data_IF_992811930195
#
_entry.id   IF_992811930195
#
_cell.length_a   1.000
_cell.length_b   1.000
_cell.length_c   1.000
_cell.angle_alpha   90.00
_cell.angle_beta   90.00
_cell.angle_gamma   90.00
#
_symmetry.space_group_name_H-M   'P 1'
#
loop_
_entity.id
_entity.type
_entity.pdbx_description
1 polymer ?
#
# COMPACT_ATOMS: atom_id res chain seq x y z
N UNK A 1 -22.86 11.68 -2.14
CA UNK A 1 -23.29 13.18 -2.03
C UNK A 1 -24.32 13.77 -2.96
N UNK A 2 -24.50 13.45 -4.30
CA UNK A 2 -24.88 13.46 -5.20
C UNK A 2 -26.08 13.51 -5.60
N UNK A 3 -26.37 12.13 -5.21
CA UNK A 3 -27.90 11.48 -5.14
C UNK A 3 -28.58 12.29 -4.15
N UNK A 4 -27.77 12.55 -2.54
CA UNK A 4 -28.74 13.21 -1.57
C UNK A 4 -28.91 14.19 -1.79
N UNK A 5 -28.30 15.09 -2.24
CA UNK A 5 -28.45 16.49 -2.64
C UNK A 5 -29.48 16.80 -3.55
N UNK A 6 -29.84 15.33 -4.24
CA UNK A 6 -30.56 15.68 -5.92
C UNK A 6 -32.09 15.32 -4.94
N UNK A 7 -31.93 14.46 -4.07
CA UNK A 7 -33.44 13.61 -3.24
C UNK A 7 -33.95 14.69 -2.27
N UNK A 8 -33.19 15.88 -2.18
CA UNK A 8 -33.66 17.00 -1.36
C UNK A 8 -33.82 18.15 -2.36
N UNK A 9 -33.90 18.27 -3.92
CA UNK A 9 -34.29 18.91 -4.92
C UNK A 9 -32.92 20.46 -4.65
N UNK A 10 -31.71 19.64 -4.38
CA UNK A 10 -30.73 21.21 -3.90
C UNK A 10 -29.79 21.10 -4.84
N UNK A 11 -30.10 19.82 -5.91
CA UNK A 11 -28.60 20.04 -6.65
C UNK A 11 -28.64 20.74 -7.40
N UNK A 12 -29.54 21.49 -8.17
CA UNK A 12 -29.67 22.08 -9.26
C UNK A 12 -28.99 23.67 -8.82
N UNK A 13 -29.34 23.79 -7.75
CA UNK A 13 -28.27 25.04 -6.60
C UNK A 13 -27.26 25.06 -6.78
N UNK A 14 -26.84 23.74 -6.39
CA UNK A 14 -25.16 23.89 -6.43
C UNK A 14 -24.51 23.69 -7.68
N UNK A 15 -24.78 22.99 -8.76
CA UNK A 15 -24.65 22.70 -10.38
C UNK A 15 -24.53 24.56 -10.77
N UNK A 16 -25.78 25.02 -10.72
CA UNK A 16 -25.73 26.11 -11.78
C UNK A 16 -25.50 27.33 -10.72
N UNK A 17 -25.71 27.22 -9.26
CA UNK A 17 -25.55 28.30 -8.81
C UNK A 17 -26.91 29.47 -9.12
N UNK A 18 -26.61 30.85 -7.73
CA UNK A 18 -27.64 31.58 -8.24
C UNK A 18 -26.54 33.30 -8.57
N UNK A 19 -27.23 33.62 -9.20
CA UNK A 19 -27.03 35.23 -9.04
C UNK A 19 -27.65 36.16 -8.41
N UNK A 20 -27.07 36.68 -7.07
CA UNK A 20 -27.31 38.03 -6.34
C UNK A 20 -27.54 39.43 -7.10
N UNK A 21 -28.68 39.86 -7.01
CA UNK A 21 -29.39 40.60 -8.01
C UNK A 21 -28.63 42.12 -7.72
N UNK A 22 -27.98 42.99 -9.00
CA UNK A 22 -26.98 44.24 -8.61
C UNK A 22 -28.23 45.30 -7.47
N UNK A 23 -27.39 45.60 -6.74
CA UNK A 23 -27.76 46.99 -5.25
C UNK A 23 -28.32 48.30 -6.26
N UNK A 24 -29.81 48.23 -6.43
CA UNK A 24 -30.51 49.16 -7.07
C UNK A 24 -31.19 48.92 -7.63
N UNK A 25 -31.70 47.93 -8.10
CA UNK A 25 -32.91 47.66 -9.03
C UNK A 25 -34.29 47.72 -8.58
N UNK A 26 -34.85 48.01 -9.11
CA UNK A 26 -36.55 48.37 -8.67
C UNK A 26 -37.00 46.21 -9.02
N UNK A 27 -36.71 45.79 -7.64
CA UNK A 27 -37.31 43.93 -7.90
C UNK A 27 -38.63 44.29 -7.40
N UNK A 28 -39.62 43.22 -7.54
CA UNK A 28 -40.83 43.01 -7.77
C UNK A 28 -41.29 42.39 -6.66
N UNK A 29 -41.98 42.41 -5.66
CA UNK A 29 -42.15 41.74 -4.24
C UNK A 29 -42.13 40.10 -4.85
N UNK A 30 -42.66 39.86 -5.76
CA UNK A 30 -42.63 37.88 -6.11
C UNK A 30 -40.77 37.79 -6.82
N UNK A 31 -40.08 38.57 -7.25
CA UNK A 31 -38.57 38.68 -7.25
C UNK A 31 -37.94 38.42 -6.21
N UNK A 32 -38.26 39.23 -4.90
CA UNK A 32 -37.65 38.98 -3.78
C UNK A 32 -37.72 37.86 -3.05
N UNK A 33 -39.60 37.02 -3.05
CA UNK A 33 -39.76 35.95 -2.67
C UNK A 33 -38.99 34.80 -3.09
N UNK A 34 -38.62 34.81 -4.84
CA UNK A 34 -38.22 34.03 -5.00
C UNK A 34 -36.43 33.62 -4.77
N UNK A 35 -35.70 34.99 -4.51
CA UNK A 35 -34.68 34.96 -4.30
C UNK A 35 -34.26 34.51 -3.06
N UNK A 36 -35.27 34.82 -1.95
CA UNK A 36 -34.91 34.53 -0.43
C UNK A 36 -35.39 32.65 -0.65
N UNK A 37 -35.67 32.33 -1.24
CA UNK A 37 -36.29 30.54 -1.37
C UNK A 37 -35.30 30.27 -1.90
N UNK A 38 -34.38 30.81 -3.24
CA UNK A 38 -33.25 30.08 -3.53
C UNK A 38 -31.98 30.61 -2.29
N UNK A 39 -31.70 31.45 -1.57
CA UNK A 39 -30.91 31.70 -0.77
C UNK A 39 -31.01 30.95 0.51
N UNK A 40 -31.86 30.43 0.65
CA UNK A 40 -32.57 29.21 1.90
C UNK A 40 -32.11 27.69 1.22
N UNK A 41 -32.41 27.66 -0.22
CA UNK A 41 -31.58 26.66 -0.74
C UNK A 41 -30.22 26.09 -0.52
N UNK A 42 -29.70 27.14 -0.90
CA UNK A 42 -28.20 27.72 -1.33
C UNK A 42 -27.59 27.03 0.20
N UNK A 43 -28.21 27.91 1.45
CA UNK A 43 -27.76 27.87 2.82
C UNK A 43 -27.92 26.27 3.33
N UNK A 44 -29.31 25.36 2.73
CA UNK A 44 -29.35 24.16 3.14
C UNK A 44 -28.42 23.25 2.14
N UNK A 45 -27.93 23.40 0.99
CA UNK A 45 -26.65 22.25 0.30
C UNK A 45 -25.59 22.66 0.72
N UNK A 46 -25.31 23.90 1.64
CA UNK A 46 -23.73 24.21 2.13
C UNK A 46 -23.99 23.22 3.47
N UNK A 47 -24.65 23.25 4.24
CA UNK A 47 -24.86 22.58 5.39
C UNK A 47 -24.87 21.34 5.19
N UNK A 48 -25.68 20.62 4.24
CA UNK A 48 -25.25 19.36 4.23
C UNK A 48 -24.00 19.13 3.61
N UNK A 49 -23.28 19.52 2.86
CA UNK A 49 -21.72 19.67 2.46
C UNK A 49 -20.98 19.68 3.31
N UNK A 50 -21.03 20.76 4.42
CA UNK A 50 -20.36 20.64 5.88
C UNK A 50 -20.25 19.59 6.43
N UNK A 51 -21.49 18.83 6.60
CA UNK A 51 -21.90 17.73 7.15
C UNK A 51 -21.30 16.25 7.30
N UNK A 52 -21.16 16.42 5.59
CA UNK A 52 -20.48 15.55 4.46
C UNK A 52 -19.17 15.25 4.42
N UNK A 53 -18.40 16.49 4.87
CA UNK A 53 -17.05 16.04 4.88
C UNK A 53 -15.87 15.72 5.87
N UNK A 54 -14.83 15.13 5.86
CA UNK A 54 -14.07 15.56 7.57
C UNK A 54 -13.39 16.68 7.48
N UNK A 55 -13.06 16.71 8.86
CA UNK A 55 -12.01 18.11 9.38
C UNK A 55 -10.97 18.44 8.10
N UNK A 56 -10.72 18.34 7.11
CA UNK A 56 -9.75 18.62 6.45
C UNK A 56 -10.64 19.44 4.95
N UNK A 57 -11.74 18.38 4.71
CA UNK A 57 -12.49 18.60 3.94
C UNK A 57 -13.19 20.35 4.53
N UNK A 58 -13.58 20.28 5.22
CA UNK A 58 -14.15 21.41 5.89
C UNK A 58 -13.37 22.93 6.42
N UNK A 59 -12.33 22.54 6.39
CA UNK A 59 -11.66 23.55 6.61
C UNK A 59 -11.40 24.40 5.06
N UNK A 60 -11.19 23.28 3.85
CA UNK A 60 -11.09 24.33 2.59
C UNK A 60 -12.10 24.85 1.84
N UNK A 61 -13.54 24.36 2.52
CA UNK A 61 -14.75 25.28 2.13
C UNK A 61 -15.31 26.14 3.11
N UNK A 62 -14.87 26.29 4.54
CA UNK A 62 -15.44 26.85 5.55
C UNK A 62 -15.67 28.23 5.18
N UNK A 63 -14.83 28.67 4.24
CA UNK A 63 -14.67 30.21 3.53
C UNK A 63 -15.81 30.73 1.67
N UNK A 64 -16.21 29.28 1.58
CA UNK A 64 -16.64 29.47 0.95
C UNK A 64 -18.09 30.19 0.66
N UNK A 65 -18.72 31.59 -0.02
CA UNK A 65 -19.76 32.19 -0.27
C UNK A 65 -20.84 31.31 -0.63
N UNK A 66 -20.72 30.38 -1.17
CA UNK A 66 -21.88 29.82 -1.97
C UNK A 66 -21.94 28.35 -1.74
N UNK A 67 -23.09 27.40 -1.95
CA UNK A 67 -22.68 25.69 -2.25
C UNK A 67 -22.27 25.66 -3.11
N UNK A 68 -22.46 26.03 -4.96
CA UNK A 68 -21.35 26.09 -6.00
C UNK A 68 -20.03 26.19 -5.78
N UNK A 69 -19.41 27.34 -4.60
CA UNK A 69 -18.29 27.61 -4.81
C UNK A 69 -17.66 25.97 -4.05
N UNK A 70 -18.29 26.21 -2.68
CA UNK A 70 -17.86 24.65 -1.77
C UNK A 70 -17.89 23.87 -2.71
N UNK A 71 -18.76 23.47 -3.70
CA UNK A 71 -18.56 21.68 -4.70
C UNK A 71 -17.40 21.94 -5.80
N UNK A 72 -17.13 23.27 -6.04
CA UNK A 72 -15.97 23.29 -6.68
C UNK A 72 -14.83 23.10 -6.07
N UNK A 73 -14.63 23.85 -4.79
CA UNK A 73 -13.26 23.70 -3.99
C UNK A 73 -12.98 21.81 -3.98
N UNK A 74 -14.28 21.63 -3.69
CA UNK A 74 -14.26 19.81 -2.82
C UNK A 74 -14.29 18.72 -4.37
N UNK A 75 -14.70 19.32 -5.38
CA UNK A 75 -14.09 18.50 -6.60
C UNK A 75 -13.10 19.06 -7.37
N UNK A 76 -12.33 20.00 -7.22
CA UNK A 76 -10.75 20.21 -7.28
C UNK A 76 -9.85 19.24 -6.55
N UNK A 77 -9.84 19.17 -5.34
CA UNK A 77 -9.53 19.09 -4.26
C UNK A 77 -9.96 17.49 -4.74
N UNK A 78 -10.78 16.62 -4.66
CA UNK A 78 -10.89 15.46 -4.87
C UNK A 78 -10.03 15.08 -6.50
N UNK A 79 -10.24 15.70 -7.04
CA UNK A 79 -9.64 14.90 -8.75
C UNK A 79 -8.08 15.52 -8.50
N UNK A 80 -7.56 16.22 -7.66
CA UNK A 80 -6.06 16.10 -7.19
C UNK A 80 -5.59 15.19 -6.30
N UNK A 81 -6.59 15.04 -5.27
CA UNK A 81 -5.93 13.52 -4.39
C UNK A 81 -6.28 11.98 -5.50
N UNK A 82 -7.30 12.08 -6.73
CA UNK A 82 -7.13 11.16 -7.39
C UNK A 82 -5.67 10.66 -7.82
N UNK A 83 -5.63 12.10 -8.69
CA UNK A 83 -4.10 11.79 -9.47
C UNK A 83 -3.17 11.65 -8.71
N UNK A 84 -2.64 11.92 -7.53
CA UNK A 84 -1.58 11.79 -6.50
C UNK A 84 -1.97 10.27 -5.86
N UNK A 85 -2.88 9.69 -6.14
CA UNK A 85 -3.29 8.34 -5.71
C UNK A 85 -2.78 7.25 -6.79
N UNK A 86 -2.99 7.90 -7.85
CA UNK A 86 -3.21 7.18 -8.90
C UNK A 86 -1.13 6.92 -9.26
N UNK A 87 -0.76 8.03 -9.33
CA UNK A 87 1.17 8.78 -9.22
C UNK A 87 1.44 6.87 -7.92
N UNK A 88 0.78 7.59 -7.26
CA UNK A 88 1.35 6.66 -5.79
C UNK A 88 1.21 5.25 -5.65
N UNK A 89 0.02 4.78 -6.46
CA UNK A 89 -0.59 3.39 -7.14
C UNK A 89 0.49 2.25 -8.39
N UNK A 90 0.79 3.62 -9.22
CA UNK A 90 1.91 3.28 -10.27
C UNK A 90 3.10 2.89 -9.52
N UNK A 91 3.77 3.70 -8.69
CA UNK A 91 5.23 3.61 -7.94
C UNK A 91 5.32 2.29 -7.03
N UNK A 92 4.25 1.79 -6.42
CA UNK A 92 3.85 0.83 -5.38
C UNK A 92 3.98 -0.59 -6.23
N UNK A 93 3.31 -0.20 -7.44
CA UNK A 93 3.20 -1.66 -8.48
C UNK A 93 4.52 -1.76 -8.83
N UNK A 94 5.43 -1.02 -9.19
CA UNK A 94 6.69 -0.98 -9.84
C UNK A 94 7.93 -1.35 -8.58
N UNK A 95 7.61 -0.80 -7.33
CA UNK A 95 8.16 -1.75 -6.28
C UNK A 95 8.00 -2.45 -5.98
N UNK A 96 7.14 -3.46 -5.82
CA UNK A 96 5.95 -4.53 -5.63
C UNK A 96 6.60 -5.58 -6.77
N UNK A 97 6.96 -5.16 -7.81
CA UNK A 97 6.88 -6.14 -9.43
C UNK A 97 8.94 -6.25 -8.96
N UNK A 98 9.32 -5.20 -8.97
CA UNK A 98 10.91 -5.56 -8.43
C UNK A 98 11.37 -5.56 -7.34
N UNK A 99 10.30 -6.18 -5.89
CA UNK A 99 11.04 -6.04 -4.66
C UNK A 99 11.67 -7.78 -4.91
N UNK A 100 12.98 -8.25 -4.83
CA UNK A 100 13.23 -9.73 -4.51
C UNK A 100 14.09 -9.50 -3.54
N UNK A 101 13.95 -10.87 -2.78
CA UNK A 101 15.13 -11.16 -1.68
C UNK A 101 16.41 -10.68 -1.50
N UNK A 102 16.99 -10.57 -0.93
CA UNK A 102 18.30 -10.07 -0.69
C UNK A 102 19.00 -11.52 -0.26
N UNK A 103 20.32 -11.93 -1.08
CA UNK A 103 21.29 -13.02 -0.66
C UNK A 103 21.08 -13.57 0.73
N UNK A 104 21.62 -12.18 1.74
CA UNK A 104 21.56 -12.64 3.31
C UNK A 104 20.51 -12.01 4.36
N UNK A 105 18.98 -11.74 3.66
CA UNK A 105 18.27 -11.89 4.10
C UNK A 105 17.45 -12.85 4.33
N UNK A 106 16.60 -12.52 6.09
CA UNK A 106 16.10 -14.03 6.26
C UNK A 106 14.61 -14.16 5.73
N UNK A 107 13.93 -15.18 5.92
CA UNK A 107 12.52 -15.30 4.79
C UNK A 107 11.55 -14.50 5.53
N UNK A 108 11.71 -14.37 6.58
CA UNK A 108 10.79 -13.30 7.40
C UNK A 108 11.05 -12.14 7.35
N UNK A 109 11.97 -11.75 6.87
CA UNK A 109 12.38 -9.99 6.97
C UNK A 109 11.53 -9.48 5.13
N UNK A 110 11.77 -11.04 4.18
CA UNK A 110 11.61 -10.44 2.82
C UNK A 110 9.83 -10.67 2.95
N UNK A 111 9.12 -11.67 3.95
CA UNK A 111 7.89 -11.68 3.35
C UNK A 111 7.33 -10.37 3.89
N UNK A 112 7.79 -9.82 5.26
CA UNK A 112 7.50 -8.77 5.73
C UNK A 112 7.26 -7.42 4.94
N UNK A 113 8.62 -7.46 3.90
CA UNK A 113 8.50 -6.54 3.17
C UNK A 113 7.58 -6.44 2.41
N UNK A 114 7.15 -7.74 1.43
CA UNK A 114 6.14 -8.33 0.46
C UNK A 114 4.91 -7.63 1.12
N UNK A 115 4.41 -8.21 2.31
CA UNK A 115 3.06 -8.03 2.70
C UNK A 115 3.03 -6.38 3.08
N UNK A 116 4.06 -6.02 3.46
CA UNK A 116 3.74 -3.92 3.79
C UNK A 116 3.46 -3.55 2.07
N UNK A 117 4.26 -3.95 1.44
CA UNK A 117 4.00 -3.14 -0.40
C UNK A 117 2.59 -3.62 -0.62
N UNK A 118 2.05 -5.19 -0.34
CA UNK A 118 0.84 -5.34 0.01
C UNK A 118 -0.07 -4.78 -0.03
N UNK A 119 -0.12 -4.73 1.66
CA UNK A 119 -1.02 -3.70 2.59
C UNK A 119 -0.75 -2.04 1.93
N UNK A 120 0.00 -1.56 1.42
CA UNK A 120 -0.04 -0.38 1.03
C UNK A 120 -1.07 -0.02 -0.38
N UNK A 121 -0.31 -1.00 -1.41
CA UNK A 121 -1.73 -1.42 -2.29
C UNK A 121 -2.82 -1.53 -2.02
N UNK A 122 -3.23 -2.01 -1.09
CA UNK A 122 -4.74 -2.25 -0.42
C UNK A 122 -4.96 -1.01 0.19
N UNK A 123 -4.64 -0.14 0.89
CA UNK A 123 -4.62 1.02 0.79
C UNK A 123 -5.18 1.93 0.56
N UNK A 124 -4.58 2.01 -0.69
CA UNK A 124 -4.40 3.05 -1.98
C UNK A 124 -5.55 2.31 -3.00
N UNK A 125 -6.41 1.78 -2.47
CA UNK A 125 -7.05 1.16 -3.15
C UNK A 125 -7.48 0.08 -4.32
N UNK A 126 -6.08 -0.83 -4.40
CA UNK A 126 -5.87 -1.71 -5.06
C UNK A 126 -5.33 -2.98 -3.57
N UNK A 127 -6.91 -3.81 -3.27
CA UNK A 127 -6.85 -5.10 -2.40
C UNK A 127 -5.87 -5.81 -3.22
N UNK A 128 -4.67 -6.68 -2.96
CA UNK A 128 -4.01 -7.90 -3.46
C UNK A 128 -4.45 -9.00 -2.94
N UNK A 129 -4.64 -9.96 -3.80
CA UNK A 129 -5.47 -11.86 -3.39
C UNK A 129 -4.34 -12.12 -3.12
N UNK A 130 -4.62 -13.33 -1.61
CA UNK A 130 -3.32 -13.90 -1.18
C UNK A 130 -2.56 -14.80 -1.89
N UNK A 131 -3.37 -14.91 -3.22
CA UNK A 131 -2.35 -16.04 -3.74
C UNK A 131 -1.44 -15.49 -4.33
N UNK A 132 -1.87 -14.11 -5.16
CA UNK A 132 -0.93 -13.43 -5.80
C UNK A 132 0.73 -12.96 -5.04
N UNK A 133 0.12 -12.63 -3.78
CA UNK A 133 1.38 -12.66 -2.74
C UNK A 133 2.37 -13.77 -2.65
N UNK A 134 1.59 -14.92 -2.69
CA UNK A 134 2.18 -16.03 -2.53
C UNK A 134 3.20 -16.23 -3.82
N UNK A 135 2.45 -16.18 -4.90
CA UNK A 135 3.35 -16.46 -6.12
C UNK A 135 4.28 -15.32 -6.72
N UNK A 136 4.38 -14.08 -5.95
CA UNK A 136 5.25 -13.00 -5.88
C UNK A 136 6.24 -13.61 -4.72
N UNK A 137 5.99 -14.12 -3.65
CA UNK A 137 6.97 -14.73 -2.64
C UNK A 137 7.47 -15.83 -3.72
N UNK A 138 7.34 -16.90 -3.98
CA UNK A 138 7.87 -18.16 -4.63
C UNK A 138 8.80 -17.75 -5.83
N UNK A 139 8.58 -16.58 -6.56
CA UNK A 139 9.03 -16.29 -7.93
C UNK A 139 10.15 -15.34 -7.47
N UNK A 140 10.83 -15.18 -6.21
CA UNK A 140 11.48 -13.49 -6.19
C UNK A 140 12.35 -14.12 -5.00
N UNK A 141 12.38 -15.09 -4.53
CA UNK A 141 13.02 -15.90 -3.42
C UNK A 141 14.78 -15.99 -4.04
N UNK A 142 15.71 -16.37 -3.65
CA UNK A 142 17.15 -16.54 -3.86
C UNK A 142 17.00 -17.77 -4.23
N UNK A 143 18.20 -18.49 -4.96
CA UNK A 143 18.37 -19.74 -5.91
C UNK A 143 18.49 -20.55 -4.74
N UNK A 144 18.99 -20.31 -3.12
CA UNK A 144 19.14 -20.64 -2.05
C UNK A 144 17.91 -21.60 -1.56
N UNK A 145 16.91 -21.06 -2.46
CA UNK A 145 14.94 -21.90 -2.14
C UNK A 145 14.71 -22.19 -3.25
N UNK A 146 15.33 -22.88 -4.69
CA UNK A 146 14.68 -23.26 -5.79
C UNK A 146 14.01 -24.68 -5.46
N UNK A 147 14.84 -25.24 -4.47
CA UNK A 147 14.45 -26.58 -4.31
C UNK A 147 12.99 -27.00 -3.56
N UNK A 148 12.53 -26.18 -2.89
CA UNK A 148 11.75 -25.76 -1.79
C UNK A 148 10.35 -25.09 -2.54
N UNK A 149 10.95 -23.97 -3.41
CA UNK A 149 9.90 -23.38 -4.07
C UNK A 149 9.32 -24.49 -5.13
N UNK A 150 10.27 -25.31 -5.77
CA UNK A 150 9.74 -26.52 -7.26
C UNK A 150 8.74 -27.47 -6.21
N UNK A 151 8.90 -27.91 -4.79
CA UNK A 151 7.82 -28.70 -4.29
C UNK A 151 6.60 -27.95 -3.90
N UNK A 152 6.82 -26.72 -3.67
CA UNK A 152 5.43 -26.58 -3.18
C UNK A 152 4.68 -26.37 -4.42
N UNK A 153 5.27 -25.73 -5.58
CA UNK A 153 4.35 -24.99 -6.71
C UNK A 153 3.81 -26.60 -7.04
N UNK A 154 4.62 -27.18 -7.08
CA UNK A 154 3.78 -28.88 -7.78
C UNK A 154 3.09 -29.89 -6.25
N UNK A 155 3.08 -29.54 -5.17
CA UNK A 155 2.78 -29.92 -3.80
C UNK A 155 1.57 -29.67 -3.42
N UNK A 156 1.41 -28.59 -4.23
CA UNK A 156 -0.05 -27.87 -3.06
C UNK A 156 -0.63 -26.46 -4.13
N UNK A 157 -1.67 -26.72 -3.99
CA UNK A 157 -2.69 -25.42 -4.70
C UNK A 157 -2.23 -24.09 -4.29
N UNK A 158 -1.48 -23.33 -4.95
CA UNK A 158 -1.45 -22.05 -5.07
C UNK A 158 -2.70 -21.33 -4.78
N UNK A 159 -3.58 -21.26 -5.25
CA UNK A 159 -5.02 -20.55 -4.79
C UNK A 159 -5.70 -20.67 -3.56
N UNK A 160 -5.20 -21.61 -3.02
CA UNK A 160 -5.43 -21.48 -1.76
C UNK A 160 -4.83 -22.00 -0.08
N UNK A 161 -3.66 -21.56 -0.58
CA UNK A 161 -1.98 -21.61 -0.47
C UNK A 161 -2.15 -20.23 0.82
N UNK A 162 -2.24 -20.26 1.74
CA UNK A 162 -1.84 -18.76 2.79
C UNK A 162 -0.64 -18.41 2.98
N UNK A 163 -0.01 -17.48 3.00
CA UNK A 163 1.04 -16.26 3.30
C UNK A 163 1.32 -17.25 4.46
N UNK A 164 0.92 -17.49 5.51
CA UNK A 164 1.50 -17.82 6.57
C UNK A 164 2.06 -19.38 6.43
N UNK A 165 1.53 -20.14 5.88
CA UNK A 165 1.68 -21.81 5.40
C UNK A 165 2.68 -21.41 4.76
N UNK A 166 3.04 -20.85 3.79
CA UNK A 166 4.19 -20.71 3.21
C UNK A 166 5.40 -20.22 4.10
N UNK A 167 5.45 -18.98 5.10
CA UNK A 167 6.30 -18.36 5.84
C UNK A 167 6.86 -19.64 6.28
N UNK A 168 5.86 -20.50 7.03
CA UNK A 168 6.46 -21.48 7.98
C UNK A 168 7.05 -22.78 6.85
N UNK A 169 6.92 -23.08 6.06
CA UNK A 169 7.40 -24.08 4.97
C UNK A 169 8.71 -22.92 4.42
N UNK A 170 9.19 -22.05 4.18
CA UNK A 170 10.22 -21.48 3.85
C UNK A 170 11.15 -21.35 5.06
N UNK A 171 10.93 -20.68 6.16
CA UNK A 171 11.31 -20.58 7.42
C UNK A 171 11.98 -22.01 8.24
N UNK A 172 11.35 -22.85 7.78
CA UNK A 172 11.58 -24.39 7.90
C UNK A 172 12.17 -24.90 7.01
N UNK A 173 12.47 -24.91 6.38
CA UNK A 173 13.82 -25.05 5.21
C UNK A 173 15.09 -23.92 5.39
N UNK A 174 14.80 -22.39 5.76
CA UNK A 174 15.90 -21.83 6.00
C UNK A 174 16.48 -22.21 7.08
N UNK A 175 15.76 -22.80 8.75
CA UNK A 175 16.94 -23.54 10.08
C UNK A 175 17.74 -24.58 9.63
N UNK A 176 16.94 -25.58 8.42
CA UNK A 176 17.44 -26.35 7.95
C UNK A 176 19.09 -26.56 7.43
N UNK A 177 18.87 -25.49 6.14
CA UNK A 177 19.96 -25.30 5.58
C UNK A 177 21.12 -24.40 6.82
N UNK A 178 20.33 -23.23 7.48
CA UNK A 178 21.36 -22.78 8.20
C UNK A 178 21.90 -24.07 9.03
N UNK A 179 21.92 -24.81 9.37
CA UNK A 179 22.14 -25.97 10.57
C UNK A 179 23.19 -26.83 10.01
N UNK A 180 22.88 -27.44 8.56
CA UNK A 180 23.59 -27.91 7.52
C UNK A 180 24.75 -26.97 7.52
N UNK A 181 25.11 -26.20 7.00
CA UNK A 181 26.26 -25.23 6.82
C UNK A 181 27.01 -25.10 8.19
N UNK A 182 26.25 -24.82 9.30
CA UNK A 182 26.92 -24.89 10.56
C UNK A 182 27.53 -26.21 10.80
N UNK A 183 27.19 -27.10 10.45
CA UNK A 183 28.49 -28.56 10.34
C UNK A 183 28.84 -28.92 9.96
N UNK A 184 28.97 -28.08 8.59
CA UNK A 184 30.04 -28.45 7.10
C UNK A 184 30.86 -27.56 7.91
N UNK A 185 30.94 -26.35 7.75
CA UNK A 185 32.36 -25.22 8.58
C UNK A 185 32.39 -25.81 9.97
N UNK A 186 32.05 -26.50 10.51
CA UNK A 186 32.41 -26.91 11.78
C UNK A 186 33.81 -27.88 11.70
N UNK A 187 33.07 -29.07 10.64
CA UNK A 187 34.04 -30.08 10.11
C UNK A 187 35.00 -30.10 9.17
N UNK A 188 34.74 -28.70 8.21
CA UNK A 188 36.16 -27.99 7.45
C UNK A 188 37.38 -27.89 8.42
N UNK A 189 36.62 -26.62 9.20
CA UNK A 189 37.53 -26.18 10.62
C UNK A 189 38.33 -27.57 11.20
N UNK A 190 38.00 -28.48 11.76
CA UNK A 190 38.65 -29.46 12.37
C UNK A 190 39.35 -30.07 11.90
N UNK A 191 39.26 -30.42 10.23
CA UNK A 191 40.08 -30.87 9.41
C UNK A 191 41.25 -29.82 8.95
N UNK A 192 41.10 -28.68 9.11
CA UNK A 192 41.96 -27.82 9.01
C UNK A 192 43.46 -27.86 9.99
N UNK A 193 42.69 -27.85 11.35
CA UNK A 193 42.89 -28.13 12.57
C UNK A 193 44.05 -29.49 12.62
N UNK A 194 43.78 -30.28 11.99
CA UNK A 194 44.01 -31.93 12.00
C UNK A 194 45.74 -31.53 10.71
N UNK A 195 44.94 -31.10 9.89
CA UNK A 195 46.13 -30.76 9.07
C UNK A 195 47.46 -29.82 9.49
N UNK A 196 47.14 -29.14 9.88
CA UNK A 196 48.08 -27.98 10.72
C UNK A 196 49.20 -28.59 11.74
N UNK A 197 48.39 -29.24 12.58
CA UNK A 197 49.02 -30.45 13.63
C UNK A 197 50.23 -31.26 13.03
N UNK A 198 49.85 -31.88 11.84
CA UNK A 198 50.53 -32.80 11.13
C UNK A 198 51.60 -32.25 10.66
N UNK A 199 51.58 -30.94 9.90
CA UNK A 199 52.75 -30.05 9.41
C UNK A 199 53.90 -29.19 10.48
N UNK A 200 53.32 -29.25 11.54
CA UNK A 200 54.07 -29.05 12.33
C UNK A 200 55.13 -30.50 13.17
N UNK A 201 54.62 -31.46 13.79
CA UNK A 201 55.59 -32.50 14.37
C UNK A 201 56.31 -33.19 13.19
N UNK A 202 56.51 -32.85 11.70
CA UNK A 202 57.31 -32.85 10.65
C UNK A 202 58.38 -32.39 10.50
N UNK A 203 58.67 -31.08 11.35
CA UNK A 203 59.72 -30.08 11.18
C UNK A 203 60.45 -29.94 12.51
N UNK A 204 60.70 -31.21 13.37
CA UNK A 204 61.23 -31.33 15.16
C UNK A 204 61.74 -32.74 14.92
N UNK A 205 62.55 -33.50 13.65
CA UNK A 205 63.15 -34.61 13.62
C UNK A 205 64.59 -33.99 12.83
N UNK A 206 65.61 -33.18 12.68
CA UNK A 206 66.26 -32.67 11.90
C UNK A 206 67.39 -31.71 12.08
N UNK A 207 67.96 -32.33 14.06
CA UNK A 207 68.74 -31.89 14.23
C UNK A 207 69.78 -32.14 15.32
N UNK A 208 70.30 -33.18 14.72
CA UNK A 208 71.37 -33.94 15.54
C UNK A 208 72.04 -35.00 15.00
N UNK A 209 73.18 -34.33 14.77
CA UNK A 209 74.52 -35.01 14.04
C UNK A 209 75.39 -34.38 13.59
#
# INVERSE_FOLDING_TARGET
MKTLLGSQSLWDIVEKGFQEPEEGGDQSVAQIATLEKTRVKDKSALYFLYNAVDESGFEKIANAASSKEAWKILEVAHRGNHRVRQIQLQTLRGEFECLKMEDKERVSEYITRVEKLANQLGRNGEPMPASRIVEKILRSLTDDFESIAGVIEESKDLSILSVEELARSLEAHEKRRRKMKDIIDQALQAQLDLNGTRNTQGRSSKNYG
#
